data_IF_556408129999
#
_entry.id   IF_556408129999
#
_cell.length_a   1.000
_cell.length_b   1.000
_cell.length_c   1.000
_cell.angle_alpha   90.00
_cell.angle_beta   90.00
_cell.angle_gamma   90.00
#
_symmetry.space_group_name_H-M   'P 1'
#
loop_
_entity.id
_entity.type
_entity.pdbx_description
1 polymer ?
#
# COMPACT_ATOMS: atom_id res chain seq x y z
N UNK A 1 -36.89 -51.13 -30.93
CA UNK A 1 -36.10 -50.00 -30.44
C UNK A 1 -37.02 -48.92 -29.86
N UNK A 2 -36.64 -49.17 -28.09
CA UNK A 2 -37.90 -48.65 -27.19
C UNK A 2 -36.68 -48.13 -25.70
N UNK A 3 -35.36 -48.50 -26.30
CA UNK A 3 -34.44 -47.89 -25.02
C UNK A 3 -33.49 -46.57 -25.04
N UNK A 4 -33.91 -45.81 -26.70
CA UNK A 4 -33.64 -44.39 -26.52
C UNK A 4 -34.68 -43.71 -25.94
N UNK A 5 -35.76 -43.10 -25.72
CA UNK A 5 -36.48 -42.57 -25.47
C UNK A 5 -36.44 -42.33 -23.62
N UNK A 6 -36.07 -43.24 -22.96
CA UNK A 6 -36.05 -43.27 -21.86
C UNK A 6 -34.34 -42.35 -20.98
N UNK A 7 -33.63 -42.19 -22.12
CA UNK A 7 -32.62 -41.38 -21.80
C UNK A 7 -32.47 -40.41 -22.23
N UNK A 8 -33.30 -39.83 -23.14
CA UNK A 8 -33.27 -38.39 -23.48
C UNK A 8 -34.24 -37.53 -22.06
N UNK A 9 -35.28 -38.36 -21.54
CA UNK A 9 -36.02 -37.90 -20.91
C UNK A 9 -35.43 -37.59 -19.40
N UNK A 10 -34.37 -38.39 -18.83
CA UNK A 10 -33.46 -38.26 -17.71
C UNK A 10 -32.47 -36.80 -18.06
N UNK A 11 -32.24 -36.93 -19.11
CA UNK A 11 -31.26 -35.70 -19.27
C UNK A 11 -31.72 -33.89 -19.60
N UNK A 12 -33.06 -33.81 -19.81
CA UNK A 12 -33.65 -32.89 -19.92
C UNK A 12 -34.29 -32.44 -18.58
N UNK A 13 -34.69 -33.09 -17.40
CA UNK A 13 -35.05 -33.11 -16.39
C UNK A 13 -34.42 -32.16 -15.34
N UNK A 14 -32.41 -31.83 -15.14
CA UNK A 14 -32.82 -31.09 -14.84
C UNK A 14 -32.43 -30.08 -15.25
N UNK A 15 -32.15 -29.74 -16.37
CA UNK A 15 -32.44 -27.85 -17.24
C UNK A 15 -34.07 -27.31 -17.13
N UNK A 16 -34.99 -28.35 -16.85
CA UNK A 16 -36.10 -27.98 -16.78
C UNK A 16 -36.59 -27.65 -15.13
N UNK A 17 -35.73 -28.16 -14.09
CA UNK A 17 -35.66 -27.98 -12.75
C UNK A 17 -34.73 -27.10 -12.17
N UNK A 18 -33.85 -26.89 -13.20
CA UNK A 18 -33.64 -24.80 -13.17
C UNK A 18 -34.42 -24.01 -13.82
N UNK A 19 -35.17 -24.07 -14.93
CA UNK A 19 -35.69 -23.47 -15.22
C UNK A 19 -36.64 -22.92 -14.47
N UNK A 20 -37.89 -24.03 -13.96
CA UNK A 20 -38.40 -23.51 -12.42
C UNK A 20 -37.99 -22.66 -11.70
N UNK A 21 -36.93 -23.21 -11.33
CA UNK A 21 -35.98 -22.65 -10.08
C UNK A 21 -35.66 -20.88 -10.44
N UNK A 22 -35.81 -20.27 -11.73
CA UNK A 22 -35.20 -19.11 -11.96
C UNK A 22 -36.26 -18.65 -11.87
N UNK A 23 -37.69 -19.15 -12.01
CA UNK A 23 -38.93 -17.87 -12.15
C UNK A 23 -39.58 -18.64 -10.80
N UNK A 24 -39.59 -18.77 -9.71
CA UNK A 24 -39.66 -18.76 -8.73
C UNK A 24 -39.32 -17.61 -7.40
N UNK A 25 -40.26 -16.64 -7.18
CA UNK A 25 -39.90 -15.95 -5.89
C UNK A 25 -39.70 -16.79 -4.41
N UNK A 26 -38.85 -17.90 -4.45
CA UNK A 26 -38.64 -18.58 -3.08
C UNK A 26 -37.54 -18.42 -2.54
N UNK A 27 -37.63 -17.23 -2.00
CA UNK A 27 -36.05 -17.23 -1.52
C UNK A 27 -35.66 -18.64 -0.67
N UNK A 28 -34.96 -19.97 -1.05
CA UNK A 28 -34.96 -20.62 -0.22
C UNK A 28 -33.82 -20.15 1.10
N UNK A 29 -34.34 -20.37 2.09
CA UNK A 29 -33.11 -20.19 3.14
C UNK A 29 -32.04 -21.15 3.43
N UNK A 30 -30.98 -20.95 2.93
CA UNK A 30 -30.12 -21.81 2.70
C UNK A 30 -29.58 -21.76 3.98
N UNK A 31 -29.98 -23.21 4.96
CA UNK A 31 -29.23 -23.33 6.07
C UNK A 31 -27.79 -22.45 6.68
N UNK A 32 -27.99 -21.93 7.27
CA UNK A 32 -26.64 -21.42 7.75
C UNK A 32 -25.46 -21.99 8.07
N UNK A 33 -25.16 -23.35 7.99
CA UNK A 33 -24.00 -24.63 8.03
C UNK A 33 -23.65 -24.72 6.48
N UNK A 34 -24.66 -24.38 5.65
CA UNK A 34 -24.35 -24.34 4.24
C UNK A 34 -23.56 -23.09 3.62
N UNK A 35 -24.01 -21.77 4.33
CA UNK A 35 -23.90 -20.65 3.84
C UNK A 35 -22.19 -20.57 4.35
N UNK A 36 -22.08 -20.78 5.59
CA UNK A 36 -20.95 -20.78 6.42
C UNK A 36 -19.99 -21.98 5.60
N UNK A 37 -20.11 -23.04 5.31
CA UNK A 37 -19.23 -24.05 4.11
C UNK A 37 -19.31 -23.31 2.74
N UNK A 38 -19.74 -22.81 2.05
CA UNK A 38 -19.01 -21.75 0.76
C UNK A 38 -18.61 -20.58 1.52
N UNK A 39 -18.46 -20.41 2.61
CA UNK A 39 -17.88 -19.10 3.16
C UNK A 39 -16.46 -19.63 3.71
N UNK A 40 -16.09 -20.90 3.74
CA UNK A 40 -14.93 -21.54 4.67
C UNK A 40 -13.77 -21.30 3.18
N UNK A 41 -13.89 -21.02 2.36
CA UNK A 41 -12.38 -21.15 1.25
C UNK A 41 -11.94 -19.82 1.20
N UNK A 42 -11.10 -19.65 2.35
CA UNK A 42 -10.63 -18.13 2.47
C UNK A 42 -9.82 -17.71 0.88
N UNK A 43 -9.50 -19.30 0.31
CA UNK A 43 -9.13 -18.70 -1.16
C UNK A 43 -9.93 -18.33 -1.99
N UNK A 44 -10.99 -19.25 -2.45
CA UNK A 44 -12.36 -18.50 -2.79
C UNK A 44 -12.38 -16.72 -2.67
N UNK A 45 -12.57 -16.53 -1.50
CA UNK A 45 -13.01 -15.51 -1.22
C UNK A 45 -11.99 -14.38 -1.48
N UNK A 46 -10.76 -14.40 -1.57
CA UNK A 46 -9.48 -13.93 -1.70
C UNK A 46 -9.44 -14.00 -3.61
N UNK A 47 -9.94 -14.88 -4.06
CA UNK A 47 -10.05 -15.21 -5.47
C UNK A 47 -11.05 -14.14 -6.06
N UNK A 48 -12.07 -14.21 -5.29
CA UNK A 48 -13.08 -13.15 -5.49
C UNK A 48 -12.98 -12.23 -5.75
N UNK A 49 -12.72 -11.39 -4.28
CA UNK A 49 -12.64 -10.29 -4.02
C UNK A 49 -11.37 -9.57 -5.22
N UNK A 50 -10.15 -10.47 -5.67
CA UNK A 50 -9.54 -9.80 -7.02
C UNK A 50 -10.22 -9.85 -7.93
N UNK A 51 -11.22 -11.05 -8.56
CA UNK A 51 -11.84 -10.66 -9.55
C UNK A 51 -12.67 -9.33 -9.51
N UNK A 52 -12.91 -8.85 -8.32
CA UNK A 52 -14.22 -7.81 -7.67
C UNK A 52 -12.99 -6.06 -7.95
N UNK A 53 -12.63 -6.74 -7.14
CA UNK A 53 -11.61 -5.42 -6.60
C UNK A 53 -10.00 -5.57 -7.26
N UNK A 54 -9.98 -6.16 -8.29
CA UNK A 54 -9.15 -6.45 -9.07
C UNK A 54 -8.33 -5.26 -9.97
N UNK A 55 -7.05 -4.38 -9.35
CA UNK A 55 -6.51 -3.58 -10.41
C UNK A 55 -7.12 -2.03 -10.58
N UNK A 56 -7.21 -1.97 -9.43
CA UNK A 56 -6.91 -0.23 -8.94
C UNK A 56 -5.10 0.13 -8.59
N UNK A 57 -4.28 -0.85 -9.86
CA UNK A 57 -3.28 -0.64 -9.95
C UNK A 57 -2.91 0.59 -11.09
N UNK A 58 -3.48 2.22 -10.64
CA UNK A 58 -3.74 3.00 -11.31
C UNK A 58 -2.34 3.39 -11.58
N UNK A 59 -1.69 3.68 -12.98
CA UNK A 59 -0.62 4.07 -13.33
C UNK A 59 -0.48 5.61 -12.35
N UNK A 60 -1.40 6.23 -12.44
CA UNK A 60 -1.30 7.20 -11.71
C UNK A 60 -0.95 7.19 -10.10
N UNK A 61 -1.14 6.41 -9.80
CA UNK A 61 -0.93 5.80 -8.21
C UNK A 61 0.44 5.60 -8.21
N UNK A 62 1.03 5.07 -9.34
CA UNK A 62 2.12 4.60 -9.18
C UNK A 62 3.44 5.47 -9.39
N UNK A 63 2.47 6.44 -10.34
CA UNK A 63 3.38 7.55 -10.62
C UNK A 63 3.77 8.49 -9.53
N UNK A 64 2.92 8.51 -8.76
CA UNK A 64 2.52 9.41 -7.29
C UNK A 64 3.41 8.51 -6.08
N UNK A 65 3.14 7.37 -5.88
CA UNK A 65 4.47 6.62 -5.11
C UNK A 65 5.96 6.64 -5.68
N UNK A 66 5.70 6.62 -6.68
CA UNK A 66 7.19 6.34 -7.19
C UNK A 66 7.97 7.92 -6.95
N UNK A 67 7.08 9.03 -7.10
CA UNK A 67 7.51 10.46 -6.75
C UNK A 67 7.97 10.56 -5.28
N UNK A 68 6.64 10.20 -4.65
CA UNK A 68 7.14 9.98 -2.84
C UNK A 68 8.15 9.22 -2.62
N UNK A 69 8.48 8.18 -3.05
CA UNK A 69 9.56 7.54 -2.75
C UNK A 69 11.07 7.91 -2.97
N UNK A 70 11.14 8.92 -4.35
CA UNK A 70 12.30 9.72 -4.86
C UNK A 70 12.33 10.63 -4.07
N UNK A 71 11.20 11.26 -3.74
CA UNK A 71 11.29 12.64 -2.58
C UNK A 71 11.65 12.01 -1.27
N UNK A 72 11.68 11.01 -0.98
CA UNK A 72 11.82 10.71 0.43
C UNK A 72 13.76 9.36 0.50
N UNK A 73 14.15 9.40 -0.68
CA UNK A 73 15.55 9.05 -0.97
C UNK A 73 15.77 10.67 -0.71
N UNK A 74 15.36 11.44 -1.45
CA UNK A 74 16.43 12.92 -1.61
C UNK A 74 16.52 13.37 -0.29
N UNK A 75 15.32 13.12 0.47
CA UNK A 75 15.61 13.17 1.83
C UNK A 75 16.29 12.40 2.99
N UNK A 76 16.58 11.27 2.42
CA UNK A 76 17.54 10.15 3.36
C UNK A 76 19.23 10.69 2.64
N UNK A 77 19.57 11.44 1.66
CA UNK A 77 20.28 11.40 1.19
C UNK A 77 20.84 12.58 1.60
N UNK A 78 20.01 14.04 1.64
CA UNK A 78 20.44 15.02 2.53
C UNK A 78 20.94 14.80 3.81
N UNK A 79 20.13 13.67 4.46
CA UNK A 79 20.33 13.75 5.73
C UNK A 79 21.39 12.88 6.36
N UNK A 80 22.19 12.27 5.23
CA UNK A 80 23.25 11.75 5.56
C UNK A 80 24.69 12.70 4.83
N UNK A 81 24.28 13.75 4.39
CA UNK A 81 25.43 14.81 4.29
C UNK A 81 26.10 15.40 5.64
N UNK A 82 27.73 15.67 5.37
CA UNK A 82 27.93 16.25 6.29
C UNK A 82 27.74 17.98 6.72
N UNK A 83 28.07 17.91 8.21
CA UNK A 83 27.24 19.39 8.43
C UNK A 83 28.60 20.61 7.71
N UNK A 84 27.95 21.33 6.93
CA UNK A 84 28.86 22.11 6.06
C UNK A 84 28.49 23.93 6.75
N UNK A 85 29.34 24.44 7.40
CA UNK A 85 29.14 26.14 7.43
C UNK A 85 29.24 26.66 6.54
N UNK A 86 30.14 26.64 5.42
CA UNK A 86 30.48 27.33 4.13
C UNK A 86 31.75 28.43 4.62
N UNK A 87 31.74 29.11 4.08
CA UNK A 87 33.06 30.16 3.72
C UNK A 87 32.34 31.71 4.05
N UNK A 88 31.36 31.71 4.48
CA UNK A 88 30.77 33.03 4.81
C UNK A 88 30.85 33.07 6.38
N UNK A 89 30.93 34.24 7.35
CA UNK A 89 30.97 34.29 8.51
C UNK A 89 30.05 34.60 9.92
N UNK A 90 28.45 34.51 8.69
CA UNK A 90 27.69 35.02 9.86
C UNK A 90 27.62 33.86 11.27
N UNK A 91 26.95 34.16 12.03
CA UNK A 91 27.27 32.99 12.98
C UNK A 91 25.41 32.80 13.20
N UNK A 92 24.61 32.32 12.28
CA UNK A 92 23.49 32.17 12.19
C UNK A 92 23.22 30.56 12.50
N UNK A 93 22.47 30.39 14.12
CA UNK A 93 21.68 29.26 14.66
C UNK A 93 20.68 28.39 13.52
N UNK A 94 21.69 26.82 13.52
CA UNK A 94 20.91 26.47 12.61
C UNK A 94 20.97 24.90 13.05
N UNK A 95 20.27 23.66 12.55
CA UNK A 95 20.58 22.49 12.91
C UNK A 95 21.20 21.54 12.08
N UNK A 96 21.42 20.33 12.08
CA UNK A 96 22.29 19.07 11.16
C UNK A 96 21.90 17.80 11.63
N UNK A 97 21.30 16.63 10.77
CA UNK A 97 21.23 15.40 11.29
C UNK A 97 22.53 14.73 11.80
N UNK A 98 22.96 14.04 12.87
CA UNK A 98 24.18 13.64 13.10
C UNK A 98 23.73 11.57 12.58
N UNK A 99 23.95 11.24 11.74
CA UNK A 99 23.60 9.94 11.51
C UNK A 99 24.36 9.10 13.37
N UNK A 100 25.68 9.19 13.47
CA UNK A 100 26.24 8.10 14.19
C UNK A 100 25.56 8.82 15.55
N UNK A 101 24.65 9.81 16.01
CA UNK A 101 24.21 9.93 17.28
C UNK A 101 22.61 9.69 17.26
N UNK A 102 21.93 9.63 16.23
CA UNK A 102 20.40 9.40 15.03
C UNK A 102 19.70 10.68 15.70
N UNK A 103 20.41 11.74 16.08
CA UNK A 103 20.08 13.20 16.38
C UNK A 103 20.11 14.50 15.22
N UNK A 104 19.41 15.20 16.02
CA UNK A 104 19.97 16.57 15.41
C UNK A 104 20.93 17.46 16.39
N UNK A 105 21.47 17.98 15.74
CA UNK A 105 22.78 18.96 16.57
C UNK A 105 22.92 20.72 15.87
N UNK A 106 23.18 21.15 16.65
CA UNK A 106 23.08 22.68 17.02
C UNK A 106 24.19 22.85 15.58
N UNK A 107 24.88 23.83 15.18
CA UNK A 107 25.69 24.50 14.36
C UNK A 107 25.74 25.99 14.02
N UNK A 108 26.71 26.25 13.70
CA UNK A 108 26.75 28.04 13.68
C UNK A 108 26.51 28.15 11.78
N UNK A 109 25.72 28.12 10.94
CA UNK A 109 25.80 28.22 9.57
C UNK A 109 26.21 29.98 9.19
N UNK A 110 27.52 29.75 8.42
CA UNK A 110 28.42 30.52 7.72
C UNK A 110 27.02 31.96 6.89
N UNK A 111 26.39 31.59 6.37
CA UNK A 111 25.01 32.54 6.12
C UNK A 111 25.45 32.59 4.43
N UNK A 112 26.17 31.54 3.51
CA UNK A 112 26.20 30.64 2.15
C UNK A 112 27.17 29.68 2.00
N UNK A 113 26.86 28.56 1.07
CA UNK A 113 27.98 27.55 0.64
C UNK A 113 27.15 27.11 1.28
N UNK A 114 26.23 26.31 2.11
CA UNK A 114 25.88 25.74 3.03
C UNK A 114 25.10 24.42 2.21
N UNK A 115 24.93 23.09 2.72
CA UNK A 115 24.34 21.89 1.89
C UNK A 115 22.97 21.65 2.74
N UNK A 116 22.31 20.53 1.98
CA UNK A 116 20.78 20.54 2.36
C UNK A 116 21.23 19.96 3.91
N UNK A 117 21.88 19.60 4.51
CA UNK A 117 21.43 19.12 5.77
C UNK A 117 21.79 20.16 7.02
N UNK A 118 20.74 21.40 6.74
CA UNK A 118 20.86 22.59 7.40
C UNK A 118 19.17 22.80 7.41
N UNK A 119 18.38 22.97 8.63
CA UNK A 119 17.27 23.15 9.12
C UNK A 119 16.99 24.04 10.25
N UNK A 120 15.96 25.02 9.89
CA UNK A 120 15.92 26.68 11.01
C UNK A 120 15.87 25.54 12.46
N UNK A 121 14.96 24.14 12.62
CA UNK A 121 14.73 24.29 13.90
C UNK A 121 14.90 22.64 14.24
N UNK A 122 15.01 22.66 15.65
CA UNK A 122 15.32 20.86 15.58
C UNK A 122 14.15 20.00 15.66
N UNK A 123 12.95 20.59 15.06
CA UNK A 123 11.85 19.63 14.72
C UNK A 123 11.88 19.70 13.51
N UNK A 124 11.86 20.13 12.95
CA UNK A 124 12.30 20.34 11.27
C UNK A 124 13.37 19.58 10.73
N UNK A 125 14.11 19.34 11.60
CA UNK A 125 15.30 18.23 10.98
C UNK A 125 15.02 17.10 11.53
N UNK A 126 14.44 16.55 12.42
CA UNK A 126 14.03 15.47 13.00
C UNK A 126 12.42 14.80 12.32
N UNK A 127 11.70 15.89 11.69
CA UNK A 127 10.87 15.45 11.09
C UNK A 127 11.20 14.68 9.42
N UNK A 128 12.29 15.47 9.00
CA UNK A 128 13.15 15.14 7.79
C UNK A 128 13.93 13.98 7.78
N UNK A 129 14.72 13.91 9.30
CA UNK A 129 15.41 12.67 9.20
C UNK A 129 15.51 11.89 10.57
N UNK A 130 15.01 12.22 11.00
CA UNK A 130 14.94 11.33 11.92
C UNK A 130 14.16 9.52 12.31
N UNK A 131 12.91 9.70 10.67
CA UNK A 131 12.54 8.20 10.71
C UNK A 131 13.26 7.85 9.12
N UNK A 132 14.06 8.28 9.08
CA UNK A 132 15.44 7.82 8.07
C UNK A 132 16.27 6.63 7.75
N UNK A 133 16.22 6.37 9.44
CA UNK A 133 16.86 5.41 10.09
C UNK A 133 16.32 3.78 10.83
N UNK A 134 14.79 4.29 10.37
CA UNK A 134 13.68 2.84 11.17
C UNK A 134 13.37 1.90 10.20
N UNK A 135 13.92 1.82 8.79
CA UNK A 135 13.77 1.01 7.44
C UNK A 135 14.82 -0.04 6.90
N UNK A 136 15.83 0.01 7.97
CA UNK A 136 16.88 -0.94 7.88
C UNK A 136 16.82 -1.92 8.93
N UNK A 137 16.06 -2.43 9.64
CA UNK A 137 16.26 -3.63 10.77
C UNK A 137 14.82 -4.56 10.06
#
# INVERSE_FOLDING_TARGET
MQFKFLTITILVLPLIFLSTLLTSKTTLAIPLSIYDFMVSDAKFLADVSDYYFGSQKNKDLKRVVRHENNVRNGIQDRCMLPTRKGYCRALIPRFSYDPSQKTCVEFKFGGCDGNANNFISFNQCMDACGKANRRSS
#
